data_IF_431772229128
#
_entry.id   IF_431772229128
#
_cell.length_a   1.000
_cell.length_b   1.000
_cell.length_c   1.000
_cell.angle_alpha   90.00
_cell.angle_beta   90.00
_cell.angle_gamma   90.00
#
_symmetry.space_group_name_H-M   'P 1'
#
loop_
_entity.id
_entity.type
_entity.pdbx_description
1 polymer ?
#
# COMPACT_ATOMS: atom_id res chain seq x y z
N UNK A 1 2.59 -3.81 -22.70
CA UNK A 1 2.38 -4.61 -21.35
C UNK A 1 1.12 -4.80 -20.50
N UNK A 2 0.56 -5.85 -20.57
CA UNK A 2 -0.70 -5.72 -18.96
C UNK A 2 0.43 -5.91 -18.21
N UNK A 3 0.23 -5.14 -17.06
CA UNK A 3 0.98 -5.39 -15.73
C UNK A 3 0.40 -6.49 -14.78
N UNK A 4 1.04 -6.94 -14.17
CA UNK A 4 0.57 -8.05 -13.24
C UNK A 4 0.08 -8.02 -11.52
N UNK A 5 -0.80 -8.96 -10.84
CA UNK A 5 -0.74 -8.33 -9.87
C UNK A 5 0.62 -8.29 -8.63
N UNK A 6 1.27 -9.29 -9.04
CA UNK A 6 2.61 -9.27 -8.36
C UNK A 6 2.96 -7.76 -8.90
N UNK A 7 3.21 -7.17 -9.68
CA UNK A 7 3.62 -5.61 -10.34
C UNK A 7 3.09 -4.82 -9.61
N UNK A 8 1.87 -4.52 -9.41
CA UNK A 8 1.05 -3.38 -9.00
C UNK A 8 1.09 -3.50 -6.80
N UNK A 9 1.02 -5.06 -6.87
CA UNK A 9 1.44 -4.93 -5.27
C UNK A 9 2.99 -4.59 -4.55
N UNK A 10 3.90 -5.01 -5.85
CA UNK A 10 5.14 -4.47 -5.43
C UNK A 10 5.28 -2.86 -5.49
N UNK A 11 4.48 -1.89 -6.20
CA UNK A 11 4.65 -0.75 -6.32
C UNK A 11 3.98 -0.46 -5.10
N UNK A 12 2.60 -1.01 -4.78
CA UNK A 12 2.33 -0.61 -3.50
C UNK A 12 3.15 -0.85 -2.09
N UNK A 13 3.92 -1.55 -1.64
CA UNK A 13 4.59 -2.21 -0.66
C UNK A 13 5.39 -0.45 -0.92
N UNK A 14 6.26 -0.39 -1.59
CA UNK A 14 7.12 1.05 -1.78
C UNK A 14 6.31 2.02 -1.56
N UNK A 15 5.48 2.63 -1.90
CA UNK A 15 4.59 3.80 -1.56
C UNK A 15 3.83 3.75 0.15
N UNK A 16 4.11 2.09 0.36
CA UNK A 16 3.81 2.26 1.55
C UNK A 16 4.67 2.36 2.82
N UNK A 17 5.93 1.91 2.09
CA UNK A 17 7.51 1.74 2.74
C UNK A 17 7.54 3.44 3.09
N UNK A 18 7.77 4.09 2.00
CA UNK A 18 7.73 6.08 1.99
C UNK A 18 6.51 6.40 2.99
N UNK A 19 5.14 6.23 3.20
CA UNK A 19 4.55 6.39 4.31
C UNK A 19 5.16 6.37 5.77
N UNK A 20 5.61 5.00 5.84
CA UNK A 20 6.42 4.33 6.76
C UNK A 20 7.67 5.58 7.72
N UNK A 21 8.49 5.74 6.41
CA UNK A 21 9.77 6.77 6.25
C UNK A 21 9.68 8.36 6.80
N UNK A 22 8.13 8.87 6.33
CA UNK A 22 7.43 9.82 6.40
C UNK A 22 7.28 9.72 8.14
N UNK A 23 6.55 8.75 8.36
CA UNK A 23 5.52 8.85 9.79
C UNK A 23 6.34 8.46 11.06
N UNK A 24 7.94 8.18 10.62
CA UNK A 24 8.70 7.75 11.28
C UNK A 24 9.40 9.18 12.50
N UNK A 25 8.70 10.12 11.80
CA UNK A 25 9.28 11.47 12.34
C UNK A 25 8.39 11.53 13.78
N UNK A 26 7.58 11.34 13.62
CA UNK A 26 6.21 11.02 15.00
C UNK A 26 7.01 10.04 15.86
N UNK A 27 7.85 10.42 16.82
CA UNK A 27 8.61 9.79 17.73
C UNK A 27 7.85 9.30 18.83
N UNK A 28 6.74 9.84 19.19
CA UNK A 28 5.52 9.20 20.09
C UNK A 28 4.52 8.18 19.59
N UNK A 29 4.81 7.38 18.09
CA UNK A 29 4.25 6.84 17.39
C UNK A 29 5.21 5.92 16.98
N UNK A 30 6.41 5.75 17.35
CA UNK A 30 7.27 5.57 16.31
C UNK A 30 6.96 3.57 16.18
N UNK A 31 7.04 2.88 17.44
CA UNK A 31 6.98 1.48 17.35
C UNK A 31 5.44 1.32 16.70
N UNK A 32 4.48 2.03 16.91
CA UNK A 32 3.05 1.82 15.76
C UNK A 32 3.04 1.99 14.89
N UNK A 33 3.97 2.92 14.51
CA UNK A 33 4.03 3.17 12.62
C UNK A 33 5.00 1.65 12.17
N UNK A 34 5.90 1.71 12.65
CA UNK A 34 6.78 0.21 12.92
C UNK A 34 5.80 -1.12 12.73
N UNK A 35 5.16 -1.18 13.94
CA UNK A 35 4.24 -2.75 13.91
C UNK A 35 3.23 -2.68 12.34
N UNK A 36 2.90 -0.89 12.42
CA UNK A 36 1.87 -0.94 11.35
C UNK A 36 2.22 -1.06 9.77
N UNK A 37 3.16 -0.78 9.61
CA UNK A 37 4.19 -0.83 8.23
C UNK A 37 4.29 -2.23 7.85
N UNK A 38 5.02 -3.24 8.93
CA UNK A 38 5.16 -4.58 8.75
C UNK A 38 4.14 -5.20 8.60
N UNK A 39 2.83 -4.99 9.69
CA UNK A 39 1.72 -5.28 9.23
C UNK A 39 1.22 -5.35 8.08
N UNK A 40 0.80 -4.68 7.29
CA UNK A 40 0.38 -3.86 5.72
C UNK A 40 1.28 -4.28 4.71
N UNK A 41 2.64 -4.83 4.91
CA UNK A 41 3.54 -5.24 4.06
C UNK A 41 3.33 -7.01 3.82
N UNK A 42 3.09 -7.01 4.60
CA UNK A 42 3.09 -8.71 4.97
C UNK A 42 1.65 -8.99 4.47
N UNK A 43 0.25 -7.90 4.73
CA UNK A 43 -0.73 -8.43 4.02
C UNK A 43 -1.12 -8.22 2.44
N UNK A 44 -0.03 -7.27 1.66
CA UNK A 44 -0.13 -6.48 0.57
C UNK A 44 0.87 -7.90 0.03
N UNK A 45 1.95 -8.39 0.48
CA UNK A 45 2.97 -9.63 0.02
C UNK A 45 1.97 -10.95 -0.16
N UNK A 46 0.93 -11.17 0.87
CA UNK A 46 0.21 -12.23 0.86
C UNK A 46 -0.71 -12.12 -0.56
N UNK A 47 -1.33 -11.21 -1.05
CA UNK A 47 -2.14 -11.15 -2.29
C UNK A 47 -0.84 -11.19 -3.28
N UNK A 48 0.28 -10.58 -3.28
CA UNK A 48 0.49 -11.70 -4.42
C UNK A 48 1.33 -12.80 -4.35
N UNK A 49 1.44 -13.32 -3.48
CA UNK A 49 1.99 -14.82 -3.10
C UNK A 49 0.78 -15.76 -3.73
N UNK A 50 -0.53 -15.33 -3.40
CA UNK A 50 -1.66 -16.09 -4.25
C UNK A 50 -1.83 -15.85 -5.65
N UNK A 51 -1.89 -13.86 -6.58
CA UNK A 51 -2.00 -13.80 -7.08
C UNK A 51 -1.06 -13.21 -8.28
N UNK A 52 0.16 -13.20 -7.76
CA UNK A 52 0.73 -12.41 -8.42
C UNK A 52 1.09 -12.37 -9.88
N UNK A 53 0.94 -13.66 -10.37
CA UNK A 53 1.06 -13.68 -12.05
C UNK A 53 0.01 -13.66 -12.80
N UNK A 54 -1.17 -13.65 -12.12
CA UNK A 54 -2.33 -13.07 -12.74
C UNK A 54 -1.95 -11.54 -13.63
N UNK A 55 -2.96 -11.44 -14.65
CA UNK A 55 -2.64 -10.19 -14.93
C UNK A 55 -3.95 -9.14 -14.86
N UNK A 56 -3.20 -8.26 -14.07
CA UNK A 56 -4.17 -7.12 -13.82
C UNK A 56 -4.72 -6.67 -14.85
N UNK A 57 -6.31 -6.05 -14.21
CA UNK A 57 -7.39 -4.96 -15.20
C UNK A 57 -6.00 -3.50 -15.09
N UNK A 58 -6.68 -3.01 -16.58
CA UNK A 58 -6.14 -1.85 -17.15
C UNK A 58 -6.86 -0.52 -15.96
N UNK A 59 -8.09 -0.87 -14.92
CA UNK A 59 -8.73 -0.25 -14.18
C UNK A 59 -8.30 -0.49 -12.74
N UNK A 60 -7.97 -1.64 -12.33
CA UNK A 60 -6.92 -1.99 -11.20
C UNK A 60 -5.61 -1.30 -11.05
N UNK A 61 -5.01 -1.29 -12.41
CA UNK A 61 -3.52 -0.77 -12.46
C UNK A 61 -3.75 0.52 -12.76
N UNK A 62 -4.80 1.37 -13.20
CA UNK A 62 -5.13 2.85 -12.86
C UNK A 62 -5.43 3.40 -11.58
N UNK A 63 -5.79 2.51 -10.59
CA UNK A 63 -6.94 2.95 -9.50
C UNK A 63 -5.41 2.43 -8.17
N UNK A 64 -4.40 1.96 -8.58
CA UNK A 64 -3.62 1.64 -7.57
C UNK A 64 -2.32 2.52 -7.46
N UNK A 65 -2.20 3.14 -9.46
CA UNK A 65 -1.16 4.25 -9.75
C UNK A 65 -1.84 5.24 -8.97
N UNK A 66 -3.29 5.72 -8.99
CA UNK A 66 -3.41 6.77 -8.77
C UNK A 66 -3.55 7.23 -7.20
N UNK A 67 -4.25 5.66 -6.42
CA UNK A 67 -4.05 5.88 -4.71
C UNK A 67 -2.27 6.03 -4.95
N UNK A 68 -0.66 5.59 -5.34
CA UNK A 68 0.06 5.54 -5.18
C UNK A 68 0.67 7.02 -5.31
N UNK A 69 0.05 7.27 -6.74
CA UNK A 69 0.45 9.04 -6.79
C UNK A 69 0.41 9.81 -5.11
N UNK A 70 -1.31 9.89 -4.54
CA UNK A 70 -1.33 10.41 -4.05
C UNK A 70 -0.98 10.35 -2.76
N UNK A 71 0.27 9.23 -1.73
CA UNK A 71 0.36 8.51 -1.27
C UNK A 71 2.04 9.81 -1.23
N UNK A 72 2.38 10.16 -2.86
CA UNK A 72 3.45 10.83 -2.23
C UNK A 72 3.07 12.52 -2.86
N UNK A 73 2.07 12.92 -2.36
CA UNK A 73 1.55 14.35 -2.03
C UNK A 73 2.06 14.49 -0.75
N UNK A 74 1.74 13.56 0.07
CA UNK A 74 1.90 13.63 1.55
C UNK A 74 2.70 14.14 1.89
N UNK A 75 2.76 15.24 3.24
CA UNK A 75 4.23 15.72 3.66
C UNK A 75 3.40 15.97 4.85
N UNK A 76 2.95 15.68 5.46
CA UNK A 76 2.59 15.60 6.76
C UNK A 76 2.51 14.44 7.54
N UNK A 77 3.30 13.87 8.61
CA UNK A 77 3.73 12.73 9.33
C UNK A 77 2.04 12.23 9.72
N UNK A 78 1.49 12.57 10.33
CA UNK A 78 0.04 12.21 10.70
C UNK A 78 -0.61 11.75 9.68
N UNK A 79 -0.50 12.66 9.18
CA UNK A 79 -1.66 11.87 7.70
C UNK A 79 -0.84 10.88 6.83
N UNK A 80 0.62 10.73 7.24
CA UNK A 80 0.91 9.57 6.54
C UNK A 80 0.88 8.26 7.19
N UNK A 81 0.52 8.07 8.63
CA UNK A 81 0.19 7.40 10.04
C UNK A 81 -1.62 7.20 9.30
N UNK A 82 -2.26 8.27 9.20
CA UNK A 82 -3.96 7.85 8.38
C UNK A 82 -3.91 6.84 7.47
N UNK A 83 -2.78 7.21 6.39
CA UNK A 83 -2.47 7.04 4.99
C UNK A 83 -2.07 5.47 5.23
N UNK A 84 -1.36 5.47 6.03
CA UNK A 84 -1.02 3.47 6.13
C UNK A 84 -2.02 2.65 6.76
N UNK A 85 -2.91 3.33 7.41
CA UNK A 85 -4.01 2.43 7.66
C UNK A 85 -5.36 2.33 6.44
N UNK A 86 -4.84 2.90 5.34
CA UNK A 86 -6.05 3.23 4.40
C UNK A 86 -5.72 2.50 3.35
N UNK A 87 -5.03 3.27 2.54
CA UNK A 87 -4.15 3.08 1.20
C UNK A 87 -3.70 1.46 1.02
N UNK A 88 -3.29 0.27 2.24
CA UNK A 88 -3.75 -1.10 1.28
C UNK A 88 -5.04 -1.53 0.63
N UNK A 89 -5.74 -1.08 2.17
CA UNK A 89 -7.38 -1.43 1.49
C UNK A 89 -7.47 -0.75 0.22
N UNK A 90 -7.40 0.38 -0.24
CA UNK A 90 -7.79 1.21 -1.46
C UNK A 90 -7.14 -0.24 -2.31
N UNK A 91 -5.46 -0.25 -2.29
CA UNK A 91 -4.92 -1.64 -3.16
C UNK A 91 -5.84 -2.44 -3.07
N UNK A 92 -6.18 -3.36 -2.07
CA UNK A 92 -6.73 -4.54 -2.06
C UNK A 92 -8.26 -4.68 -2.69
N UNK A 93 -9.26 -3.31 -2.27
CA UNK A 93 -10.81 -2.89 -2.98
C UNK A 93 -10.24 -3.15 -5.08
N UNK A 94 -9.17 -2.28 -5.51
CA UNK A 94 -8.63 -2.27 -6.51
C UNK A 94 -8.36 -3.67 -7.39
N UNK A 95 -7.64 -4.77 -6.67
CA UNK A 95 -7.25 -5.92 -6.81
C UNK A 95 -8.78 -6.84 -6.46
N UNK A 96 -9.53 -6.71 -5.88
CA UNK A 96 -10.99 -7.34 -6.17
C UNK A 96 -10.64 -8.18 -4.91
N UNK A 97 -10.12 -7.36 -3.83
CA UNK A 97 -9.40 -8.34 -2.73
C UNK A 97 -10.14 -7.59 -1.37
N UNK A 98 -10.95 -8.73 -0.19
CA UNK A 98 -11.84 -7.93 1.06
C UNK A 98 -10.46 -7.23 1.68
N UNK A 99 -11.70 -6.09 2.66
CA UNK A 99 -10.75 -5.34 3.53
C UNK A 99 -10.24 -5.83 4.35
N UNK A 100 -9.18 -5.71 5.37
CA UNK A 100 -9.16 -5.98 6.70
C UNK A 100 -8.20 -7.59 6.94
N UNK A 101 -7.83 -8.01 5.70
CA UNK A 101 -7.08 -9.18 5.49
C UNK A 101 -8.14 -10.83 6.32
#
# INVERSE_FOLDING_TARGET
MTETVGELVAAAIEATDALGLLAEDVEDEWTFVTDLVAAQRARLAAIADRRGEESATDSAAAAVASAADETHLIADPHRAIDWLSTFPDLVAIALGEPVGG
#
